data_IF_459579731713
#
_entry.id   IF_459579731713
#
_cell.length_a   1.000
_cell.length_b   1.000
_cell.length_c   1.000
_cell.angle_alpha   90.00
_cell.angle_beta   90.00
_cell.angle_gamma   90.00
#
_symmetry.space_group_name_H-M   'P 1'
#
loop_
_entity.id
_entity.type
_entity.pdbx_description
1 polymer ?
#
# COMPACT_ATOMS: atom_id res chain seq x y z
N UNK A 1 18.19 -70.36 -52.15
CA UNK A 1 17.12 -69.13 -52.15
C UNK A 1 16.67 -68.74 -50.42
N UNK A 2 17.20 -68.09 -49.68
CA UNK A 2 16.31 -67.80 -48.85
C UNK A 2 15.62 -66.44 -48.95
N UNK A 3 14.34 -66.16 -48.32
CA UNK A 3 13.47 -65.07 -48.59
C UNK A 3 13.67 -63.99 -46.96
N UNK A 4 14.21 -62.75 -47.14
CA UNK A 4 14.65 -61.76 -45.81
C UNK A 4 13.08 -61.07 -46.24
N UNK A 5 12.35 -61.70 -44.87
CA UNK A 5 10.99 -60.55 -44.45
C UNK A 5 11.07 -59.39 -44.00
N UNK A 6 10.98 -58.14 -44.50
CA UNK A 6 11.36 -57.23 -43.61
C UNK A 6 9.67 -56.82 -42.86
N UNK A 7 9.98 -57.01 -41.63
CA UNK A 7 9.40 -56.36 -40.74
C UNK A 7 9.21 -54.83 -40.72
N UNK A 8 7.97 -54.25 -40.86
CA UNK A 8 7.64 -52.76 -40.85
C UNK A 8 7.10 -52.47 -39.68
N UNK A 9 7.62 -51.78 -38.81
CA UNK A 9 7.23 -51.40 -37.44
C UNK A 9 6.73 -50.08 -37.44
N UNK A 10 5.25 -49.73 -37.46
CA UNK A 10 4.82 -48.45 -37.84
C UNK A 10 5.40 -47.51 -36.32
N UNK A 11 6.25 -46.35 -36.81
CA UNK A 11 6.01 -45.72 -35.77
C UNK A 11 5.36 -44.77 -35.57
N UNK A 12 4.30 -44.84 -33.97
CA UNK A 12 3.39 -43.79 -33.35
C UNK A 12 3.99 -42.51 -32.99
N UNK A 13 3.79 -41.63 -34.21
CA UNK A 13 4.25 -39.98 -33.49
C UNK A 13 3.43 -40.07 -32.51
N UNK A 14 3.77 -39.98 -31.10
CA UNK A 14 2.83 -39.42 -30.18
C UNK A 14 3.10 -37.83 -30.32
N UNK A 15 2.45 -37.08 -31.05
CA UNK A 15 1.98 -35.96 -30.66
C UNK A 15 1.90 -35.22 -29.43
N UNK A 16 2.49 -34.89 -28.67
CA UNK A 16 2.73 -34.09 -27.35
C UNK A 16 1.96 -32.90 -27.62
N UNK A 17 0.72 -32.86 -27.67
CA UNK A 17 0.03 -31.08 -27.49
C UNK A 17 0.47 -30.42 -26.11
N UNK A 18 1.46 -30.00 -26.23
CA UNK A 18 1.74 -28.97 -25.10
C UNK A 18 0.26 -28.09 -25.12
N UNK A 19 -0.32 -28.32 -24.03
CA UNK A 19 -0.89 -27.27 -23.98
C UNK A 19 -0.06 -25.50 -23.65
N UNK A 20 -0.10 -24.78 -23.80
CA UNK A 20 0.10 -23.58 -23.69
C UNK A 20 -0.57 -23.05 -23.22
N UNK A 21 -0.90 -23.50 -21.97
CA UNK A 21 -1.52 -21.87 -21.51
C UNK A 21 -1.12 -20.58 -21.34
N UNK A 22 -1.94 -19.78 -22.33
CA UNK A 22 -1.62 -18.32 -22.89
C UNK A 22 -1.44 -17.68 -21.49
N UNK A 23 -0.73 -17.82 -20.47
CA UNK A 23 -1.39 -16.57 -19.20
C UNK A 23 -0.99 -15.27 -20.47
N UNK A 24 -2.20 -14.83 -20.37
CA UNK A 24 -1.92 -13.71 -21.11
C UNK A 24 -1.70 -12.55 -19.43
N UNK A 25 0.11 -12.50 -19.76
CA UNK A 25 0.72 -11.52 -19.34
C UNK A 25 -0.44 -10.01 -18.81
N UNK A 26 -0.91 -9.70 -17.57
CA UNK A 26 -2.10 -9.13 -18.11
C UNK A 26 -1.16 -7.59 -17.66
N UNK A 27 -1.33 -6.89 -18.87
CA UNK A 27 -0.13 -5.14 -18.54
C UNK A 27 -0.93 -4.87 -17.80
N UNK A 28 -0.13 -4.05 -16.87
CA UNK A 28 -0.44 -2.96 -15.92
C UNK A 28 -0.76 -1.36 -17.05
N UNK A 29 -1.83 -0.78 -16.28
CA UNK A 29 -2.21 0.36 -16.93
C UNK A 29 -1.37 1.74 -15.99
N UNK A 30 -0.95 2.57 -16.75
CA UNK A 30 -0.52 4.13 -16.12
C UNK A 30 -2.01 4.53 -16.03
N UNK A 31 -1.84 4.44 -14.43
CA UNK A 31 -3.05 5.91 -13.95
C UNK A 31 -3.01 7.27 -14.08
N UNK A 32 -1.85 7.60 -13.65
CA UNK A 32 -0.81 9.00 -13.26
C UNK A 32 0.38 9.24 -13.87
N UNK A 33 0.88 9.61 -14.21
CA UNK A 33 2.26 10.09 -14.75
C UNK A 33 3.09 10.59 -14.13
N UNK A 34 2.48 11.06 -12.89
CA UNK A 34 3.49 11.83 -11.58
C UNK A 34 1.99 11.51 -10.26
N UNK A 35 3.36 10.96 -9.30
CA UNK A 35 2.14 10.74 -8.32
C UNK A 35 2.65 10.06 -7.23
N UNK A 36 2.73 10.35 -5.72
CA UNK A 36 3.13 9.58 -4.99
C UNK A 36 2.27 8.94 -3.81
N UNK A 37 2.41 7.77 -2.89
CA UNK A 37 1.02 7.56 -1.95
C UNK A 37 0.14 7.71 -2.32
N UNK A 38 -0.43 6.68 -3.50
CA UNK A 38 -1.96 6.72 -4.45
C UNK A 38 -2.73 5.98 -3.07
N UNK A 39 -3.93 6.58 -2.77
CA UNK A 39 -5.14 5.40 -2.01
C UNK A 39 -5.86 6.33 -2.77
N UNK A 40 -7.08 4.71 -2.82
CA UNK A 40 -8.12 5.06 -3.70
C UNK A 40 -9.47 3.87 -3.23
N UNK A 41 -10.00 4.28 -3.08
CA UNK A 41 -11.69 3.98 -2.35
C UNK A 41 -12.83 3.82 -3.48
N UNK A 42 -13.79 3.57 -2.82
CA UNK A 42 -15.24 3.58 -3.94
C UNK A 42 -16.27 3.49 -2.75
N UNK A 43 -17.34 4.36 -3.00
CA UNK A 43 -18.64 4.33 -2.74
C UNK A 43 -19.61 4.42 -3.23
N UNK A 44 -20.70 3.57 -3.96
CA UNK A 44 -21.60 4.34 -4.58
C UNK A 44 -21.01 3.87 -6.03
N UNK A 45 -21.57 4.54 -7.09
CA UNK A 45 -20.81 4.97 -8.13
C UNK A 45 -19.59 5.84 -8.66
N UNK A 46 -18.78 6.08 -7.56
CA UNK A 46 -17.75 7.00 -7.41
C UNK A 46 -16.53 6.31 -7.06
N UNK A 47 -15.43 6.64 -7.54
CA UNK A 47 -14.28 6.46 -7.51
C UNK A 47 -13.19 7.63 -6.76
N UNK A 48 -13.02 7.77 -5.57
CA UNK A 48 -11.91 8.30 -4.57
C UNK A 48 -11.01 8.15 -4.41
N UNK A 49 -10.27 9.33 -4.84
CA UNK A 49 -8.83 9.43 -4.82
C UNK A 49 -8.10 10.20 -3.91
N UNK A 50 -6.94 10.07 -2.98
CA UNK A 50 -5.68 10.75 -2.81
C UNK A 50 -4.78 10.54 -3.31
N UNK A 51 -3.90 11.37 -3.07
CA UNK A 51 -2.66 11.09 -2.75
C UNK A 51 -1.48 12.19 -2.43
N UNK A 52 -0.17 11.83 -2.10
CA UNK A 52 0.86 13.61 -1.88
C UNK A 52 0.69 14.09 -2.90
N UNK A 53 0.54 15.34 -2.48
CA UNK A 53 0.96 16.46 -3.43
C UNK A 53 2.24 16.92 -3.41
N UNK A 54 3.12 17.28 -4.59
CA UNK A 54 4.53 17.70 -4.88
C UNK A 54 5.31 18.48 -3.95
N UNK A 55 4.37 19.34 -3.11
CA UNK A 55 4.73 19.94 -1.94
C UNK A 55 4.76 19.96 -0.53
N UNK A 56 3.83 19.01 -0.53
CA UNK A 56 3.51 18.47 1.00
C UNK A 56 2.83 19.32 1.76
N UNK A 57 1.83 19.74 1.19
CA UNK A 57 1.58 21.49 1.84
C UNK A 57 -0.21 21.20 1.79
N UNK A 58 -0.49 20.19 1.11
CA UNK A 58 -2.34 20.28 0.83
C UNK A 58 -2.94 18.65 0.68
N UNK A 59 -3.79 18.52 1.45
CA UNK A 59 -5.23 17.24 0.85
C UNK A 59 -5.77 17.83 -0.14
N UNK A 60 -5.66 16.70 -1.18
CA UNK A 60 -6.55 17.59 -2.29
C UNK A 60 -7.67 15.92 -2.74
N UNK A 61 -8.75 15.89 -2.47
CA UNK A 61 -9.83 15.32 -3.02
C UNK A 61 -10.39 14.65 -4.51
N UNK A 62 -10.14 13.52 -4.89
CA UNK A 62 -10.24 13.64 -6.68
C UNK A 62 -11.64 12.04 -6.14
N UNK A 63 -12.43 13.18 -7.46
CA UNK A 63 -13.47 12.13 -7.67
C UNK A 63 -13.70 11.59 -9.06
N UNK A 64 -14.14 10.71 -9.67
CA UNK A 64 -14.14 10.03 -10.64
C UNK A 64 -15.31 8.71 -10.93
N UNK A 65 -15.84 8.56 -12.39
CA UNK A 65 -16.85 7.41 -12.43
C UNK A 65 -16.09 6.08 -12.78
N UNK A 66 -14.68 6.28 -12.57
CA UNK A 66 -14.11 4.60 -13.27
C UNK A 66 -12.34 5.39 -12.86
N UNK A 67 -11.57 4.24 -12.71
CA UNK A 67 -10.17 4.42 -12.23
C UNK A 67 -9.48 5.36 -13.99
N UNK A 68 -9.93 4.95 -14.87
CA UNK A 68 -9.11 5.62 -15.88
C UNK A 68 -9.64 6.70 -16.29
N UNK A 69 -10.38 6.96 -15.45
CA UNK A 69 -10.79 8.73 -15.20
C UNK A 69 -10.41 9.48 -14.42
N UNK A 70 -9.82 9.40 -13.60
CA UNK A 70 -8.80 10.06 -12.50
C UNK A 70 -8.14 10.84 -13.14
N UNK A 71 -7.61 10.96 -13.85
CA UNK A 71 -6.59 11.91 -14.78
C UNK A 71 -7.70 13.34 -14.86
N UNK A 72 -8.50 13.19 -14.71
CA UNK A 72 -9.74 14.61 -15.71
C UNK A 72 -10.75 14.15 -14.46
N UNK A 73 -10.43 13.88 -13.10
CA UNK A 73 -11.34 13.84 -11.94
C UNK A 73 -11.41 14.67 -11.77
N UNK A 74 -12.84 15.22 -10.94
CA UNK A 74 -13.15 16.55 -10.16
C UNK A 74 -12.26 16.58 -9.02
N UNK A 75 -12.05 17.43 -8.51
CA UNK A 75 -11.28 17.91 -7.73
C UNK A 75 -10.98 19.06 -6.39
N UNK A 76 -11.51 19.03 -4.97
CA UNK A 76 -11.47 19.80 -4.17
C UNK A 76 -10.44 19.96 -3.33
N UNK A 77 -10.23 20.68 -2.83
CA UNK A 77 -8.87 20.84 -1.58
C UNK A 77 -9.39 20.84 -0.28
N UNK A 78 -9.07 20.06 0.24
CA UNK A 78 -9.28 19.69 1.93
C UNK A 78 -8.97 20.37 3.33
N UNK A 79 -7.34 20.20 2.87
CA UNK A 79 -6.54 20.91 3.84
C UNK A 79 -5.33 21.81 3.55
N UNK A 80 -4.93 22.61 4.14
CA UNK A 80 -3.81 23.50 3.37
C UNK A 80 -2.71 23.36 5.03
N UNK A 81 -1.91 23.47 4.59
CA UNK A 81 -0.48 24.00 5.35
C UNK A 81 -1.08 25.34 6.22
N UNK A 82 -1.54 26.18 5.06
CA UNK A 82 -1.32 27.45 5.56
C UNK A 82 -2.71 27.59 6.26
N UNK A 83 -3.69 26.77 6.65
CA UNK A 83 -4.98 26.90 7.12
C UNK A 83 -4.23 26.29 8.97
N UNK A 84 -4.19 25.21 8.74
CA UNK A 84 -3.82 24.00 9.70
C UNK A 84 -3.11 24.58 10.60
N UNK A 85 -1.47 25.07 10.07
CA UNK A 85 -0.84 25.71 10.14
C UNK A 85 0.82 23.94 10.49
N UNK A 86 0.17 23.12 10.07
CA UNK A 86 0.86 21.81 10.60
C UNK A 86 1.85 22.16 8.43
N UNK A 87 3.07 21.15 9.09
CA UNK A 87 4.00 20.99 8.06
C UNK A 87 4.17 19.82 7.40
N UNK A 88 4.74 19.42 5.99
CA UNK A 88 5.27 18.34 5.66
C UNK A 88 4.20 17.04 6.00
N UNK A 89 2.39 16.87 5.15
CA UNK A 89 1.51 17.02 5.18
C UNK A 89 1.62 15.82 3.30
N UNK A 90 1.51 14.26 4.60
CA UNK A 90 1.93 12.78 3.31
C UNK A 90 0.86 12.15 4.11
N UNK A 91 0.55 11.43 2.48
CA UNK A 91 -0.29 9.73 2.35
C UNK A 91 -1.47 10.36 3.09
N UNK A 92 -2.27 11.22 2.86
CA UNK A 92 -4.00 11.15 2.99
C UNK A 92 -4.18 9.64 2.74
N UNK A 93 -4.86 9.50 3.32
CA UNK A 93 -6.36 8.14 3.05
C UNK A 93 -7.77 8.23 3.19
N UNK A 94 -8.11 8.05 2.13
CA UNK A 94 -9.98 8.43 2.39
C UNK A 94 -10.79 7.11 2.54
N UNK A 95 -11.65 7.02 4.23
CA UNK A 95 -12.24 6.13 3.83
C UNK A 95 -13.80 6.83 4.92
N UNK A 96 -14.50 5.28 4.59
CA UNK A 96 -15.73 5.68 4.94
C UNK A 96 -16.07 4.72 5.99
N UNK A 97 -16.42 4.93 7.21
CA UNK A 97 -16.82 4.26 8.32
C UNK A 97 -17.82 4.78 9.01
N UNK A 98 -18.89 3.68 8.92
CA UNK A 98 -20.34 3.91 9.65
C UNK A 98 -20.84 4.73 8.48
N UNK A 99 -21.32 5.97 8.92
CA UNK A 99 -22.09 7.03 8.37
C UNK A 99 -21.14 8.17 7.69
N UNK A 100 -19.98 8.38 7.95
CA UNK A 100 -19.17 9.25 7.60
C UNK A 100 -17.86 9.11 7.04
N UNK A 101 -17.33 10.44 6.63
CA UNK A 101 -16.19 10.25 5.42
C UNK A 101 -14.30 10.34 6.59
N UNK A 102 -13.44 9.82 6.60
CA UNK A 102 -12.32 10.26 6.81
C UNK A 102 -11.23 10.29 6.35
N UNK A 103 -10.22 11.75 6.26
CA UNK A 103 -9.14 11.36 5.81
C UNK A 103 -8.08 11.12 6.94
N UNK A 104 -7.21 10.09 6.88
CA UNK A 104 -6.20 10.06 7.65
C UNK A 104 -4.76 10.40 7.36
N UNK A 105 -3.96 11.15 7.56
CA UNK A 105 -3.14 11.88 7.65
C UNK A 105 -1.68 11.96 8.77
N UNK A 106 -0.73 12.03 7.89
CA UNK A 106 0.51 12.19 9.05
C UNK A 106 0.93 13.72 8.28
N UNK A 107 1.11 14.31 9.57
CA UNK A 107 1.98 15.63 9.47
C UNK A 107 2.74 16.10 10.63
N UNK A 108 4.02 17.11 10.61
CA UNK A 108 4.40 17.69 11.53
C UNK A 108 4.12 19.47 11.80
N UNK A 109 5.03 19.56 12.90
CA UNK A 109 5.54 20.93 12.86
C UNK A 109 6.72 22.10 12.17
N UNK A 110 7.26 21.35 11.35
CA UNK A 110 7.96 21.80 10.34
C UNK A 110 9.43 21.05 11.17
N UNK A 111 9.38 19.83 11.75
CA UNK A 111 10.49 18.77 12.69
C UNK A 111 10.23 17.41 11.81
N UNK A 112 10.77 16.77 11.28
CA UNK A 112 10.14 15.10 10.82
C UNK A 112 10.41 14.38 11.78
N UNK A 113 11.03 14.69 12.91
CA UNK A 113 11.11 13.91 14.01
C UNK A 113 10.03 13.70 14.60
N UNK A 114 8.72 14.79 14.83
CA UNK A 114 7.38 15.49 15.15
C UNK A 114 6.11 15.11 14.69
N UNK A 115 6.72 13.80 13.54
CA UNK A 115 5.19 13.52 12.60
C UNK A 115 4.46 12.76 13.76
N UNK A 116 3.05 12.95 13.11
CA UNK A 116 1.76 12.37 13.71
C UNK A 116 1.09 12.09 12.69
N UNK A 117 0.09 11.56 13.52
CA UNK A 117 -1.09 11.32 12.58
C UNK A 117 -2.30 11.70 13.20
N UNK A 118 -3.11 12.29 12.09
CA UNK A 118 -3.89 13.37 12.14
C UNK A 118 -5.49 12.50 11.46
N UNK A 119 -6.74 12.96 11.60
CA UNK A 119 -7.77 12.15 10.85
C UNK A 119 -8.83 13.57 11.09
N UNK A 120 -9.65 13.97 9.57
CA UNK A 120 -10.31 14.69 9.46
C UNK A 120 -11.64 13.85 9.05
N UNK A 121 -12.78 14.41 9.78
CA UNK A 121 -14.05 14.04 9.74
C UNK A 121 -15.04 14.84 8.88
N UNK A 122 -16.05 14.12 7.73
CA UNK A 122 -17.26 14.54 7.47
C UNK A 122 -17.91 13.76 7.03
N UNK A 123 -19.35 14.43 7.47
CA UNK A 123 -20.47 13.96 8.12
C UNK A 123 -21.30 13.99 6.62
N UNK A 124 -21.10 14.81 6.09
CA UNK A 124 -22.21 14.96 4.61
C UNK A 124 -22.11 13.83 3.76
N UNK A 125 -23.06 13.29 2.88
CA UNK A 125 -23.44 12.62 2.01
C UNK A 125 -22.31 12.06 0.98
N UNK A 126 -21.35 13.01 0.72
CA UNK A 126 -20.57 13.70 -0.49
C UNK A 126 -19.74 13.80 0.37
N UNK A 127 -18.37 13.28 0.42
CA UNK A 127 -16.85 13.93 0.66
C UNK A 127 -16.06 15.29 -0.14
N UNK A 128 -17.13 15.45 -1.11
CA UNK A 128 -16.21 16.32 -2.23
C UNK A 128 -17.20 17.73 -1.95
N UNK A 129 -17.96 17.60 -1.05
CA UNK A 129 -19.50 19.03 -0.02
C UNK A 129 -19.16 18.26 1.32
N UNK A 130 -19.78 19.77 1.87
CA UNK A 130 -19.62 19.96 3.32
C UNK A 130 -18.66 20.46 4.31
N UNK A 131 -18.25 19.90 5.28
CA UNK A 131 -16.88 20.84 6.66
C UNK A 131 -16.27 19.54 6.81
N UNK A 132 -14.99 19.89 6.56
CA UNK A 132 -14.19 18.84 7.43
C UNK A 132 -13.63 19.04 8.62
N UNK A 133 -13.83 18.29 9.51
CA UNK A 133 -13.58 18.47 11.23
C UNK A 133 -12.36 18.18 11.49
N UNK A 134 -11.18 18.57 11.73
CA UNK A 134 -10.10 18.00 12.56
C UNK A 134 -10.04 17.22 14.01
N UNK A 135 -9.67 16.01 13.89
CA UNK A 135 -9.82 15.50 15.45
C UNK A 135 -8.27 14.97 15.60
N UNK A 136 -7.58 15.22 16.37
CA UNK A 136 -6.05 14.64 16.69
C UNK A 136 -5.07 15.79 17.15
N UNK A 137 -3.80 14.81 17.03
CA UNK A 137 -3.27 13.90 16.88
C UNK A 137 -3.65 12.37 17.27
N UNK A 138 -3.72 11.49 16.73
CA UNK A 138 -4.33 10.20 17.37
C UNK A 138 -2.65 9.59 18.26
N UNK A 139 -3.31 9.40 19.36
CA UNK A 139 -2.15 8.80 20.47
C UNK A 139 -1.43 7.58 20.25
N UNK A 140 -0.35 7.17 19.52
CA UNK A 140 0.06 6.36 18.99
C UNK A 140 0.76 5.35 19.90
N UNK A 141 1.51 6.37 21.05
CA UNK A 141 2.47 5.98 22.49
C UNK A 141 2.31 7.27 22.95
N UNK A 142 2.81 6.97 24.61
CA UNK A 142 2.37 8.06 25.75
C UNK A 142 3.89 8.70 25.25
N UNK A 143 5.23 7.99 25.11
CA UNK A 143 6.58 8.34 25.41
C UNK A 143 7.09 9.47 23.95
N UNK A 144 6.95 9.05 22.75
CA UNK A 144 7.27 9.79 21.63
C UNK A 144 6.40 9.26 20.63
N UNK A 145 5.22 10.20 20.70
CA UNK A 145 3.95 10.11 19.54
C UNK A 145 4.38 10.21 17.67
N UNK A 146 5.01 9.21 17.64
CA UNK A 146 5.55 9.44 15.94
C UNK A 146 4.56 8.46 15.24
N UNK A 147 4.53 9.05 14.52
CA UNK A 147 3.51 7.87 13.33
C UNK A 147 3.68 8.27 12.06
N UNK A 148 3.52 7.70 11.04
CA UNK A 148 3.71 7.76 9.43
C UNK A 148 2.56 6.36 8.93
N UNK A 149 1.95 7.06 7.83
CA UNK A 149 1.15 6.19 6.56
C UNK A 149 0.21 5.80 7.65
N UNK A 150 -0.94 6.60 8.04
CA UNK A 150 -2.16 5.53 8.87
C UNK A 150 -2.66 4.75 7.74
N UNK A 151 -3.17 3.34 7.73
CA UNK A 151 -4.32 2.64 7.38
C UNK A 151 -5.22 2.32 8.39
N UNK A 152 -6.57 2.46 8.06
CA UNK A 152 -7.49 1.62 8.90
C UNK A 152 -8.51 0.96 7.71
N UNK A 153 -8.78 -0.16 8.93
CA UNK A 153 -9.56 -1.62 8.19
C UNK A 153 -10.88 -1.55 9.23
N UNK A 154 -12.60 -2.13 8.80
CA UNK A 154 -12.80 -3.19 9.76
C UNK A 154 -12.67 -4.15 9.64
N UNK A 155 -12.83 -4.86 10.63
CA UNK A 155 -12.86 -6.74 10.40
C UNK A 155 -13.70 -6.84 11.45
N UNK A 156 -14.33 -7.87 11.30
CA UNK A 156 -16.23 -8.31 12.13
C UNK A 156 -16.10 -7.54 13.23
N UNK A 157 -16.54 -6.44 12.64
CA UNK A 157 -17.23 -5.03 13.12
C UNK A 157 -16.25 -3.97 14.12
N UNK A 158 -15.15 -4.61 14.31
CA UNK A 158 -13.51 -4.12 14.64
C UNK A 158 -12.83 -2.69 13.68
N UNK A 159 -12.80 -1.93 14.34
CA UNK A 159 -11.81 -0.73 13.65
C UNK A 159 -10.55 -1.05 14.45
N UNK A 160 -9.58 -1.16 13.16
CA UNK A 160 -8.48 -1.65 13.12
C UNK A 160 -7.64 -0.63 12.47
N UNK A 161 -6.26 0.01 13.24
CA UNK A 161 -5.43 0.60 12.67
C UNK A 161 -3.92 0.74 12.57
N UNK A 162 -3.32 0.06 11.10
CA UNK A 162 -2.32 0.11 10.47
C UNK A 162 -1.14 1.32 10.56
N UNK A 163 0.01 1.60 10.88
CA UNK A 163 0.75 2.75 10.75
C UNK A 163 2.30 2.23 10.56
N UNK A 164 3.34 2.78 10.65
CA UNK A 164 4.48 2.81 10.57
C UNK A 164 5.53 3.82 11.58
N UNK A 165 6.06 3.14 12.24
CA UNK A 165 6.43 4.46 13.71
C UNK A 165 7.76 3.24 13.72
N UNK A 166 8.11 4.51 15.04
CA UNK A 166 9.75 4.03 15.58
C UNK A 166 9.14 2.75 16.83
N UNK A 167 9.89 1.70 16.99
CA UNK A 167 10.24 0.75 18.58
C UNK A 167 10.47 2.10 19.52
N UNK A 168 11.75 2.04 18.84
CA UNK A 168 11.93 3.65 19.95
C UNK A 168 12.99 4.78 19.15
N UNK A 169 12.95 6.19 19.78
CA UNK A 169 13.15 7.34 19.10
C UNK A 169 14.68 6.92 18.61
N UNK A 170 14.72 7.36 17.25
CA UNK A 170 15.61 7.33 16.47
C UNK A 170 16.85 8.15 16.99
N UNK A 171 18.35 7.23 17.08
CA UNK A 171 19.47 7.93 16.98
C UNK A 171 20.59 8.20 16.39
N UNK A 172 21.08 6.65 15.66
CA UNK A 172 22.10 6.63 14.77
C UNK A 172 21.60 5.74 13.44
N UNK A 173 20.07 5.12 13.72
CA UNK A 173 19.69 3.93 12.08
C UNK A 173 18.02 4.67 12.40
N UNK A 174 17.68 4.60 10.94
CA UNK A 174 16.16 4.53 10.74
C UNK A 174 15.95 3.63 10.95
N UNK A 175 14.91 2.99 11.95
CA UNK A 175 14.08 1.76 11.96
C UNK A 175 12.81 1.80 11.90
N UNK A 176 11.77 1.53 11.34
CA UNK A 176 10.65 1.98 10.80
C UNK A 176 9.84 0.41 11.51
N UNK A 177 8.70 0.44 12.04
CA UNK A 177 8.40 -0.89 12.14
C UNK A 177 6.93 -0.71 11.79
N UNK A 178 6.02 -1.70 11.52
CA UNK A 178 4.67 -1.89 11.76
C UNK A 178 4.05 -2.20 12.54
N UNK A 179 2.95 -0.87 13.44
CA UNK A 179 2.39 -1.33 14.43
C UNK A 179 0.89 -1.69 13.74
N UNK A 180 -0.05 -1.69 14.76
CA UNK A 180 -1.18 -2.14 14.93
C UNK A 180 -2.08 -2.14 16.04
N UNK A 181 -2.83 -1.57 16.47
CA UNK A 181 -4.15 -1.13 17.32
C UNK A 181 -5.94 -1.45 16.99
N UNK A 182 -6.31 -1.95 17.98
CA UNK A 182 -8.07 -1.79 17.68
C UNK A 182 -8.21 -0.68 18.75
N UNK A 183 -9.40 0.72 17.24
CA UNK A 183 -9.85 2.08 17.88
C UNK A 183 -11.08 1.40 18.68
N UNK A 184 -11.22 2.26 19.03
CA UNK A 184 -12.42 2.44 19.99
C UNK A 184 -13.46 3.77 19.07
N UNK A 185 -13.12 4.47 18.18
CA UNK A 185 -13.51 5.11 17.41
C UNK A 185 -12.68 5.52 16.27
N UNK A 186 -13.04 6.42 15.09
CA UNK A 186 -11.92 6.87 14.09
C UNK A 186 -10.92 7.39 14.44
N UNK A 187 -10.59 8.24 15.54
CA UNK A 187 -9.65 8.85 16.01
C UNK A 187 -8.69 8.65 17.68
N UNK A 188 -9.44 7.58 18.23
CA UNK A 188 -8.87 6.97 18.92
C UNK A 188 -8.81 5.70 19.18
N UNK A 189 -7.14 5.67 19.96
CA UNK A 189 -7.14 4.28 20.10
C UNK A 189 -7.73 3.43 21.45
N UNK A 190 -8.08 1.92 21.43
CA UNK A 190 -8.87 1.00 22.42
C UNK A 190 -7.39 0.40 22.80
N UNK A 191 -6.84 -0.53 22.28
CA UNK A 191 -5.84 -1.27 23.00
C UNK A 191 -4.00 -0.61 22.17
N UNK A 192 -3.21 -1.40 23.57
CA UNK A 192 -2.12 -1.13 23.25
C UNK A 192 -1.29 -1.25 22.14
N UNK A 193 -0.48 -0.59 21.11
CA UNK A 193 -0.26 -0.90 19.73
C UNK A 193 0.81 -2.00 19.85
N UNK A 194 0.76 -3.01 18.93
CA UNK A 194 1.42 -4.09 19.01
C UNK A 194 2.07 -3.97 17.62
N UNK A 195 3.45 -4.16 17.53
CA UNK A 195 4.38 -4.14 16.67
C UNK A 195 4.02 -6.12 15.79
N UNK A 196 3.98 -5.42 14.68
CA UNK A 196 3.76 -7.21 13.92
C UNK A 196 4.44 -7.22 12.53
N UNK A 197 5.50 -5.89 12.25
CA UNK A 197 6.39 -6.35 12.15
C UNK A 197 7.86 -5.53 11.61
N UNK A 198 8.93 -5.81 11.81
CA UNK A 198 9.76 -5.08 11.88
C UNK A 198 10.26 -5.60 10.40
N UNK A 199 12.09 -4.98 10.16
CA UNK A 199 13.06 -5.12 9.07
C UNK A 199 13.74 -5.92 9.55
N UNK A 200 13.72 -7.21 9.00
CA UNK A 200 14.92 -8.35 9.72
C UNK A 200 15.52 -9.26 8.43
N UNK A 201 14.43 -8.85 7.14
CA UNK A 201 15.01 -9.50 6.03
C UNK A 201 15.92 -8.62 5.16
N UNK A 202 17.20 -8.94 4.69
CA UNK A 202 18.09 -8.57 4.10
C UNK A 202 17.46 -7.72 2.84
N UNK A 203 16.58 -7.66 2.08
CA UNK A 203 16.23 -6.66 1.16
C UNK A 203 15.50 -5.75 2.16
N UNK A 204 15.00 -5.54 3.00
CA UNK A 204 14.35 -4.35 3.88
C UNK A 204 15.03 -3.64 4.47
N UNK A 205 16.84 -3.44 4.51
CA UNK A 205 17.65 -2.84 4.61
C UNK A 205 18.94 -2.07 3.99
N UNK A 206 18.96 -0.80 4.25
CA UNK A 206 19.83 0.05 3.00
C UNK A 206 21.07 0.41 3.90
N UNK A 207 21.83 -0.31 3.94
CA UNK A 207 23.10 -0.03 4.59
C UNK A 207 23.99 1.25 3.99
N UNK A 208 24.00 1.62 2.56
CA UNK A 208 24.55 2.73 2.24
C UNK A 208 23.18 3.58 1.26
N UNK A 209 23.16 4.54 1.42
CA UNK A 209 22.55 5.71 0.91
C UNK A 209 22.52 5.71 -0.79
N UNK A 210 21.89 5.15 -1.41
CA UNK A 210 22.63 4.81 -3.05
C UNK A 210 22.66 6.19 -3.76
N UNK A 211 21.90 7.15 -3.18
CA UNK A 211 21.95 8.75 -4.04
C UNK A 211 23.56 9.39 -3.74
N UNK A 212 24.87 8.37 -3.39
CA UNK A 212 25.84 9.00 -3.22
C UNK A 212 25.80 10.05 -1.99
N UNK A 213 24.71 10.48 -1.87
CA UNK A 213 24.58 11.11 -0.65
C UNK A 213 24.53 10.60 0.59
N UNK A 214 25.89 11.06 1.42
CA UNK A 214 25.35 10.12 3.12
C UNK A 214 24.64 10.36 4.10
N UNK A 215 23.44 9.36 3.78
CA UNK A 215 22.79 9.07 4.59
C UNK A 215 23.74 9.12 5.87
N UNK A 216 23.66 9.86 7.63
CA UNK A 216 24.33 9.62 8.19
C UNK A 216 23.99 7.91 9.35
N UNK A 217 23.05 7.58 8.49
CA UNK A 217 21.92 6.39 8.90
C UNK A 217 21.67 5.42 7.88
N UNK A 218 22.43 3.99 8.08
CA UNK A 218 21.39 3.01 8.05
C UNK A 218 19.81 3.26 7.29
N UNK A 219 19.26 2.72 6.54
CA UNK A 219 17.88 2.36 6.15
C UNK A 219 17.47 1.40 6.89
N UNK A 220 16.70 1.16 8.08
CA UNK A 220 15.38 -0.28 8.06
C UNK A 220 14.68 -0.34 8.46
N UNK A 221 13.61 -0.26 7.34
CA UNK A 221 12.16 0.35 7.53
C UNK A 221 11.29 -0.86 6.47
N UNK A 222 10.33 -0.85 7.70
CA UNK A 222 9.03 -1.38 6.83
C UNK A 222 7.63 -0.55 7.12
N UNK A 223 7.47 0.37 6.12
CA UNK A 223 6.81 1.52 5.96
C UNK A 223 5.49 1.57 5.02
N UNK A 224 4.41 2.38 5.25
CA UNK A 224 3.38 2.34 4.59
C UNK A 224 2.64 1.05 4.40
N UNK A 225 1.86 0.60 5.39
CA UNK A 225 1.16 -0.43 5.38
C UNK A 225 -0.39 -0.28 5.08
N UNK A 226 -0.62 -1.24 4.04
CA UNK A 226 -1.95 -1.45 3.57
C UNK A 226 -2.18 -1.89 3.53
N UNK A 227 -3.46 -2.02 4.44
CA UNK A 227 -4.36 -3.57 4.79
C UNK A 227 -5.79 -3.73 3.70
N UNK A 228 -6.01 -4.57 3.57
CA UNK A 228 -7.21 -5.24 2.98
C UNK A 228 -7.74 -6.91 3.10
N UNK A 229 -8.51 -6.98 2.60
CA UNK A 229 -9.44 -8.87 2.95
C UNK A 229 -9.34 -9.34 1.49
N UNK A 230 -8.92 -10.82 1.92
CA UNK A 230 -9.38 -11.52 0.26
C UNK A 230 -10.53 -11.64 0.12
N UNK A 231 -11.01 -12.01 -0.86
CA UNK A 231 -12.76 -11.84 -1.54
C UNK A 231 -13.46 -12.60 -0.71
N UNK A 232 -12.70 -14.20 -0.09
CA UNK A 232 -13.91 -14.27 1.06
C UNK A 232 -13.95 -14.10 2.64
N UNK A 233 -13.10 -12.83 2.32
CA UNK A 233 -13.37 -12.12 3.61
C UNK A 233 -12.39 -12.88 4.76
N UNK A 234 -11.62 -14.14 5.04
CA UNK A 234 -11.30 -15.12 5.71
C UNK A 234 -9.57 -14.58 6.15
N UNK A 235 -9.41 -14.25 4.98
CA UNK A 235 -7.77 -13.53 5.19
C UNK A 235 -6.78 -11.86 5.22
N UNK A 236 -6.65 -11.57 6.48
CA UNK A 236 -6.26 -9.87 6.29
C UNK A 236 -5.08 -9.48 5.80
N UNK A 237 -4.69 -9.16 4.77
CA UNK A 237 -3.12 -8.90 3.80
C UNK A 237 -2.99 -7.07 3.97
N UNK A 238 -1.61 -7.19 4.62
CA UNK A 238 -1.28 -6.07 4.94
C UNK A 238 -0.17 -5.78 3.52
N UNK A 239 0.19 -5.20 2.37
CA UNK A 239 1.16 -4.93 2.10
C UNK A 239 2.09 -3.46 2.70
N UNK A 240 3.40 -3.79 2.57
CA UNK A 240 4.00 -2.83 2.90
C UNK A 240 5.43 -2.29 2.31
N UNK A 241 5.69 -0.81 2.14
CA UNK A 241 6.68 -0.67 1.32
C UNK A 241 7.97 -0.94 2.54
N UNK A 242 8.88 -1.20 1.90
CA UNK A 242 10.22 -1.54 2.80
C UNK A 242 11.52 -1.08 1.81
N UNK A 243 12.93 -0.68 2.72
CA UNK A 243 13.83 -0.60 2.15
C UNK A 243 14.50 1.44 1.82
N UNK A 244 12.81 2.19 2.31
CA UNK A 244 12.82 3.37 2.07
C UNK A 244 12.64 4.08 0.80
N UNK A 245 10.84 4.15 0.33
CA UNK A 245 10.41 5.03 -0.78
C UNK A 245 11.08 5.76 -1.24
N UNK A 246 12.43 6.64 -0.54
CA UNK A 246 12.89 7.52 -1.43
C UNK A 246 14.50 6.56 -1.74
N UNK A 247 14.46 5.59 -2.00
CA UNK A 247 15.53 4.74 -2.31
C UNK A 247 15.06 4.16 -3.89
N UNK A 248 16.33 3.47 -4.78
CA UNK A 248 15.46 2.76 -6.17
C UNK A 248 15.19 1.36 -5.64
N UNK A 249 15.79 0.69 -4.51
CA UNK A 249 16.01 -0.73 -3.99
C UNK A 249 14.17 -0.45 -3.15
N UNK A 250 13.53 0.26 -2.84
CA UNK A 250 12.40 0.05 -2.76
C UNK A 250 11.27 -1.10 -2.91
N UNK A 251 10.68 -2.00 -1.93
CA UNK A 251 10.19 -2.91 -2.71
C UNK A 251 8.81 -3.20 -1.57
N UNK A 252 7.99 -4.50 -2.13
CA UNK A 252 6.75 -4.55 -1.43
C UNK A 252 7.14 -6.28 -0.49
N UNK A 253 6.53 -5.64 1.03
CA UNK A 253 6.36 -6.89 1.28
C UNK A 253 4.72 -7.17 2.00
N UNK A 254 4.99 -8.40 2.30
CA UNK A 254 3.50 -8.71 2.81
C UNK A 254 3.04 -9.62 3.71
N UNK A 255 2.69 -9.03 5.01
CA UNK A 255 2.22 -9.54 5.80
C UNK A 255 0.47 -9.99 5.50
N UNK A 256 0.30 -11.50 6.23
CA UNK A 256 -1.11 -11.68 6.30
C UNK A 256 -1.54 -12.48 7.74
N UNK A 257 -2.47 -12.37 7.59
CA UNK A 257 -3.07 -13.56 9.20
C UNK A 257 -4.70 -13.95 9.00
N UNK A 258 -5.28 -14.84 9.52
CA UNK A 258 -6.82 -15.13 9.52
C UNK A 258 -7.45 -14.31 9.95
N UNK A 259 -8.88 -13.90 9.62
CA UNK A 259 -9.50 -12.97 10.17
C UNK A 259 -10.20 -13.31 11.58
N UNK A 260 -10.31 -14.76 11.43
CA UNK A 260 -10.58 -15.58 12.59
C UNK A 260 -9.29 -15.45 13.93
N UNK A 261 -8.20 -15.32 13.39
CA UNK A 261 -7.11 -14.91 14.57
C UNK A 261 -7.75 -13.81 15.73
N UNK A 262 -6.41 -13.83 16.36
CA UNK A 262 -6.27 -12.55 17.19
C UNK A 262 -5.59 -11.66 16.53
N UNK A 263 -5.86 -10.54 15.82
CA UNK A 263 -4.82 -10.04 15.32
C UNK A 263 -4.16 -8.97 16.43
N UNK A 264 -4.34 -8.87 17.51
CA UNK A 264 -3.05 -7.95 18.18
C UNK A 264 -2.17 -8.76 19.09
N UNK A 265 -2.42 -10.07 18.67
CA UNK A 265 -1.02 -11.19 19.01
C UNK A 265 -0.45 -10.69 17.65
N UNK A 266 0.78 -10.61 17.71
CA UNK A 266 1.93 -10.41 16.97
C UNK A 266 2.45 -12.31 15.72
N UNK A 267 1.92 -12.94 16.95
CA UNK A 267 2.13 -14.29 16.21
C UNK A 267 1.32 -15.01 15.82
N UNK A 268 0.38 -14.28 15.35
CA UNK A 268 -0.84 -14.63 14.52
C UNK A 268 -0.16 -13.86 13.10
N UNK A 269 0.60 -13.30 12.64
CA UNK A 269 1.03 -12.78 11.80
C UNK A 269 1.76 -13.45 10.95
N UNK A 270 2.33 -14.00 9.37
CA UNK A 270 2.60 -14.10 8.66
C UNK A 270 3.29 -13.32 7.98
N UNK A 271 4.97 -13.24 7.84
CA UNK A 271 5.80 -12.25 7.14
C UNK A 271 6.42 -13.05 6.00
N UNK A 272 5.83 -12.90 4.77
CA UNK A 272 6.38 -13.55 4.00
C UNK A 272 8.47 -13.21 3.70
N UNK A 273 9.28 -13.76 3.64
CA UNK A 273 10.48 -13.46 3.42
C UNK A 273 11.15 -13.09 2.09
N UNK A 274 10.24 -13.18 1.32
CA UNK A 274 11.18 -12.84 -0.35
C UNK A 274 10.18 -11.46 -0.38
N UNK A 275 10.95 -10.36 -0.91
CA UNK A 275 10.20 -9.66 -1.57
C UNK A 275 8.52 -10.22 -2.76
N UNK A 276 7.53 -9.25 -3.08
CA UNK A 276 6.71 -10.14 -3.74
C UNK A 276 6.28 -9.19 -4.92
N UNK A 277 6.52 -7.89 -5.04
CA UNK A 277 6.58 -7.16 -6.20
C UNK A 277 7.58 -6.18 -6.28
N UNK A 278 8.50 -6.93 -7.83
CA UNK A 278 9.61 -6.21 -8.14
C UNK A 278 9.22 -5.61 -9.75
N UNK A 279 10.03 -4.22 -9.60
CA UNK A 279 10.04 -3.56 -10.90
C UNK A 279 11.11 -3.86 -12.02
N UNK A 280 10.58 -4.73 -13.29
CA UNK A 280 12.21 -5.13 -13.84
C UNK A 280 12.90 -3.61 -14.32
N UNK A 281 13.81 -3.88 -13.72
CA UNK A 281 14.62 -2.98 -14.06
C UNK A 281 14.84 -2.50 -15.72
N UNK A 282 15.13 -3.83 -16.45
CA UNK A 282 14.75 -3.86 -18.25
C UNK A 282 14.06 -2.70 -18.67
N UNK A 283 12.57 -2.50 -17.56
CA UNK A 283 12.08 -1.69 -18.15
C UNK A 283 12.05 0.13 -18.09
N UNK A 284 13.35 0.09 -17.42
CA UNK A 284 13.72 1.77 -16.55
C UNK A 284 12.70 2.08 -15.57
N UNK A 285 12.06 0.99 -14.80
CA UNK A 285 11.39 1.02 -13.20
C UNK A 285 11.99 0.85 -12.44
N UNK A 286 11.83 1.06 -11.40
CA UNK A 286 12.81 0.60 -10.32
C UNK A 286 11.61 1.31 -8.73
N UNK A 287 12.47 0.10 -7.85
CA UNK A 287 11.22 0.10 -7.00
C UNK A 287 9.68 0.10 -7.05
N UNK A 288 8.53 -1.01 -6.42
CA UNK A 288 7.26 -1.43 -6.60
C UNK A 288 7.05 -0.87 -4.95
N UNK A 289 6.05 0.08 -4.69
CA UNK A 289 5.99 0.49 -3.35
C UNK A 289 4.27 0.89 -3.42
N UNK A 290 4.14 1.28 -2.40
CA UNK A 290 2.69 1.98 -1.97
C UNK A 290 1.83 1.78 -2.84
N UNK A 291 1.14 0.65 -2.13
CA UNK A 291 -0.36 0.45 -2.93
C UNK A 291 -1.57 0.69 -2.00
N UNK A 292 -2.75 0.42 -3.14
CA UNK A 292 -3.86 0.12 -2.40
C UNK A 292 -4.70 -0.31 -3.22
N UNK A 293 -5.61 -1.24 -2.76
CA UNK A 293 -6.41 -2.03 -2.89
C UNK A 293 -7.84 -1.55 -3.10
N UNK A 294 -8.32 -1.63 -4.32
CA UNK A 294 -9.61 -0.97 -4.54
C UNK A 294 -10.91 -2.49 -5.17
N UNK A 295 -12.08 -2.04 -4.47
CA UNK A 295 -13.32 -3.00 -5.05
C UNK A 295 -13.68 -2.13 -6.77
N UNK A 296 -13.64 -2.83 -7.74
CA UNK A 296 -14.44 -2.57 -8.66
C UNK A 296 -15.65 -2.10 -8.72
N UNK A 297 -16.68 -1.18 -9.26
CA UNK A 297 -18.21 -0.39 -9.06
C UNK A 297 -18.82 -1.40 -9.65
N UNK A 298 -18.34 -2.05 -11.11
CA UNK A 298 -18.68 -2.69 -11.76
C UNK A 298 -19.14 -3.93 -12.43
N UNK A 299 -17.94 -4.74 -11.36
CA UNK A 299 -17.66 -6.08 -11.00
C UNK A 299 -17.36 -6.46 -9.80
N UNK A 300 -17.58 -7.93 -9.78
CA UNK A 300 -16.29 -8.23 -8.30
C UNK A 300 -14.68 -8.69 -8.70
N UNK A 301 -14.07 -7.33 -9.52
CA UNK A 301 -12.72 -7.52 -9.31
C UNK A 301 -12.47 -6.58 -8.40
N UNK A 302 -11.00 -6.95 -8.06
CA UNK A 302 -10.49 -5.67 -6.89
C UNK A 302 -9.15 -5.74 -8.20
N UNK A 303 -8.82 -4.35 -7.79
CA UNK A 303 -7.84 -3.81 -8.75
C UNK A 303 -6.30 -3.51 -7.58
N UNK A 304 -5.33 -3.69 -7.83
CA UNK A 304 -3.98 -3.36 -7.23
C UNK A 304 -3.19 -1.71 -7.82
N UNK A 305 -3.74 -0.39 -7.03
CA UNK A 305 -3.04 0.46 -7.52
C UNK A 305 -1.31 0.95 -6.62
N UNK A 306 -0.60 1.35 -7.59
CA UNK A 306 0.54 0.88 -6.91
C UNK A 306 1.56 2.19 -7.60
N UNK A 307 2.72 3.16 -6.84
CA UNK A 307 3.65 3.22 -7.37
C UNK A 307 4.86 2.69 -7.77
N UNK A 308 5.20 3.00 -9.05
CA UNK A 308 6.60 2.87 -9.63
C UNK A 308 7.23 3.80 -9.83
N UNK A 309 8.80 3.79 -9.09
CA UNK A 309 9.80 4.66 -9.23
C UNK A 309 10.20 4.26 -11.03
N UNK A 310 10.49 5.73 -11.72
CA UNK A 310 11.27 6.20 -13.21
C UNK A 310 12.54 6.73 -12.66
N UNK A 311 13.21 6.91 -12.24
CA UNK A 311 13.96 7.39 -11.66
C UNK A 311 14.76 7.39 -10.15
N UNK A 312 15.62 7.65 -9.57
CA UNK A 312 16.72 8.23 -8.52
C UNK A 312 15.92 9.34 -7.69
N UNK A 313 15.29 9.94 -8.41
CA UNK A 313 14.41 11.30 -8.02
C UNK A 313 13.08 10.97 -7.01
N UNK A 314 12.96 11.92 -5.84
CA UNK A 314 11.85 11.55 -4.88
C UNK A 314 10.43 11.72 -5.54
N UNK A 315 9.94 12.67 -6.59
CA UNK A 315 9.01 12.79 -7.14
C UNK A 315 9.21 12.29 -8.72
N UNK A 316 9.70 11.16 -8.68
CA UNK A 316 10.31 10.22 -10.21
C UNK A 316 9.35 9.03 -10.12
N UNK A 317 8.08 9.13 -10.07
CA UNK A 317 7.20 8.06 -9.87
C UNK A 317 5.60 7.95 -10.71
N UNK A 318 5.70 6.95 -11.22
CA UNK A 318 4.09 6.81 -11.55
C UNK A 318 3.03 6.08 -10.87
N UNK A 319 1.81 6.26 -11.29
CA UNK A 319 0.97 5.58 -10.21
C UNK A 319 0.57 4.52 -11.81
N UNK A 320 0.66 3.10 -11.32
CA UNK A 320 -0.26 2.54 -12.09
C UNK A 320 -1.10 1.68 -11.69
N UNK A 321 -1.97 1.06 -12.15
CA UNK A 321 -3.12 -0.47 -11.91
C UNK A 321 -2.65 -1.66 -12.68
N UNK A 322 -3.28 -2.56 -11.92
CA UNK A 322 -3.78 -4.07 -12.21
C UNK A 322 -4.70 -4.76 -11.96
N UNK A 323 -5.30 -5.76 -12.37
CA UNK A 323 -6.14 -5.99 -11.91
C UNK A 323 -5.66 -7.37 -10.87
N UNK A 324 -6.03 -7.26 -9.14
CA UNK A 324 -5.43 -8.46 -8.72
C UNK A 324 -6.30 -9.23 -9.02
N UNK A 325 -5.00 -10.89 -8.36
CA UNK A 325 -5.46 -11.96 -8.36
C UNK A 325 -5.22 -12.34 -7.36
N UNK A 326 -6.20 -13.91 -6.98
CA UNK A 326 -5.68 -14.69 -5.60
C UNK A 326 -5.58 -15.88 -5.89
N UNK A 327 -4.45 -16.76 -5.24
CA UNK A 327 -3.93 -17.78 -4.77
C UNK A 327 -5.35 -18.88 -4.15
N UNK A 328 -5.15 -20.03 -4.69
CA UNK A 328 -6.13 -21.15 -3.65
C UNK A 328 -6.32 -20.86 -1.99
N UNK A 329 -5.37 -20.09 -1.37
CA UNK A 329 -5.05 -19.81 -0.23
C UNK A 329 -5.05 -18.88 0.60
N UNK A 330 -5.68 -17.65 -0.65
CA UNK A 330 -6.31 -16.24 -0.20
C UNK A 330 -5.07 -15.40 -0.06
N UNK A 331 -3.87 -15.59 -0.71
CA UNK A 331 -2.56 -14.57 -0.67
C UNK A 331 -3.32 -13.97 -2.60
N UNK A 332 -2.58 -13.00 -2.18
CA UNK A 332 -2.43 -11.47 -3.38
C UNK A 332 -1.38 -11.96 -4.70
N UNK A 333 -2.27 -12.88 -5.63
CA UNK A 333 -0.84 -12.64 -6.88
C UNK A 333 -0.21 -11.83 -7.27
N UNK A 334 1.25 -11.25 -6.91
CA UNK A 334 1.71 -9.67 -7.35
C UNK A 334 3.17 -10.48 -7.83
N UNK A 335 3.07 -10.88 -9.16
CA UNK A 335 3.83 -11.22 -9.86
C UNK A 335 4.65 -10.06 -10.63
N UNK A 336 5.98 -10.26 -10.83
CA UNK A 336 7.07 -9.09 -11.07
C UNK A 336 6.75 -8.38 -13.13
N UNK A 337 5.42 -8.72 -13.54
CA UNK A 337 5.31 -8.34 -14.65
C UNK A 337 4.46 -7.31 -14.35
N UNK A 338 5.40 -6.72 -14.82
CA UNK A 338 4.40 -4.56 -15.33
C UNK A 338 3.93 -4.79 -16.80
#
# INVERSE_FOLDING_TARGET
MKFLRLLIIPLIALTIQACSSNGQQQQSSVLLNVGTYPFVTTFADTYYYTMQTEYVDSIILYAAPSLEKLQDAEKVTILTSKESGLQHIYSPEIHRINDAWYIYFEADDGNSDNHQIYVLENTADSPMQGEWTMHGPIITTNEWNFGLHPDVITVDNRLYMFWSGWQKRRTETEVQCIFLAEMENPWTLKSKRVMISSPINEWERQWINPNGHRSAYPIFVNENPQAFLSPDGKTIVVGYSASGIWTIFNSLGILYASTESNLLDANSWTKLQEPTFLAPETAGFYGTSNISVVNDIDSDKQYIVYQVKTGDGYNQCHIRYKQLHWDPNSLPLLSSSL
#
